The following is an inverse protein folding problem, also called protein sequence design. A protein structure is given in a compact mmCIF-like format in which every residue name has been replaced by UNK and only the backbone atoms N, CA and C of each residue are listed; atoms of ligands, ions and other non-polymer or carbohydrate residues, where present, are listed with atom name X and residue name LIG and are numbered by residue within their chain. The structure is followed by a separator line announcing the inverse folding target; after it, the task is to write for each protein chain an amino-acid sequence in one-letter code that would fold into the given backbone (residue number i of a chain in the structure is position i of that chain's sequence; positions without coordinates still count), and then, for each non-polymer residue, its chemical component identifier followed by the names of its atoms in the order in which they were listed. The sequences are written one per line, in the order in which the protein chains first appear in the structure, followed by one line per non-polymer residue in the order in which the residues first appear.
data_IF_527899161352
#
_entry.id   IF_527899161352
#
_cell.length_a   1.000
_cell.length_b   1.000
_cell.length_c   1.000
_cell.angle_alpha   90.00
_cell.angle_beta   90.00
_cell.angle_gamma   90.00
#
_symmetry.space_group_name_H-M   'P 1'
#
loop_
_entity.id
_entity.type
_entity.pdbx_description
1 polymer ?
#
# COMPACT_ATOMS: atom_id res chain seq x y z
N UNK A 1 7.14 -7.85 6.29
CA UNK A 1 5.65 -7.82 6.16
C UNK A 1 5.21 -6.62 6.37
N UNK A 2 5.55 -6.18 7.90
CA UNK A 2 4.90 -5.29 8.31
C UNK A 2 5.54 -3.79 7.48
N UNK A 3 7.41 -3.74 7.72
CA UNK A 3 7.78 -2.43 7.29
C UNK A 3 7.62 -2.34 5.24
N UNK A 4 7.42 -3.14 4.83
CA UNK A 4 6.84 -3.66 3.46
C UNK A 4 5.68 -2.99 2.83
N UNK A 5 4.72 -3.20 3.90
CA UNK A 5 3.22 -3.08 3.48
C UNK A 5 3.00 -1.64 3.92
N UNK A 6 3.66 -0.50 5.17
CA UNK A 6 3.44 0.45 5.58
C UNK A 6 4.62 1.56 4.49
N UNK A 7 5.86 0.98 3.92
CA UNK A 7 6.69 1.41 2.99
C UNK A 7 5.89 1.62 2.06
N UNK A 8 5.17 0.58 1.03
CA UNK A 8 4.64 0.73 0.12
C UNK A 8 3.11 1.61 -0.01
N UNK A 9 2.75 1.65 1.12
CA UNK A 9 1.73 2.62 1.47
C UNK A 9 2.23 4.26 1.55
N UNK A 10 2.99 4.25 2.28
CA UNK A 10 3.08 5.70 2.74
C UNK A 10 4.61 6.28 1.56
N UNK A 11 5.47 5.31 1.03
CA UNK A 11 5.89 5.97 0.48
C UNK A 11 7.25 6.41 0.94
N UNK A 12 7.35 6.81 2.64
CA UNK A 12 8.61 7.40 3.26
C UNK A 12 9.04 6.43 4.55
N UNK A 13 10.37 6.64 3.71
CA UNK A 13 10.83 4.98 4.49
C UNK A 13 10.78 5.48 5.73
N UNK A 14 10.44 6.54 6.95
CA UNK A 14 10.90 7.62 8.45
C UNK A 14 8.95 6.79 8.73
N UNK A 15 8.51 7.52 8.54
CA UNK A 15 7.08 6.96 8.46
C UNK A 15 6.95 5.56 8.35
N UNK A 16 7.35 4.79 7.59
CA UNK A 16 7.10 3.59 7.99
C UNK A 16 8.04 2.65 8.51
N UNK A 17 9.48 3.17 9.36
CA UNK A 17 9.51 2.52 10.44
C UNK A 17 9.17 3.32 11.32
N UNK A 18 8.40 4.41 11.63
CA UNK A 18 7.57 4.50 12.67
C UNK A 18 6.57 3.96 13.14
N UNK A 19 5.78 3.73 11.50
CA UNK A 19 4.56 2.57 11.52
C UNK A 19 4.46 1.13 12.15
N UNK A 20 5.44 1.09 11.89
CA UNK A 20 6.21 -0.49 12.33
C UNK A 20 6.56 -0.33 13.28
N UNK A 21 7.24 0.40 14.24
CA UNK A 21 7.50 0.26 15.39
C UNK A 21 6.31 0.19 16.29
N UNK A 22 5.01 1.10 16.50
CA UNK A 22 4.05 1.24 16.96
C UNK A 22 3.09 0.02 16.52
N UNK A 23 2.82 -0.50 15.63
CA UNK A 23 2.18 -2.15 14.92
C UNK A 23 2.94 -2.77 16.20
N UNK A 24 4.18 -2.96 16.23
CA UNK A 24 4.80 -4.32 17.03
C UNK A 24 4.48 -3.85 18.44
N UNK A 25 4.47 -2.42 18.93
CA UNK A 25 4.23 -2.11 20.47
C UNK A 25 2.76 -2.73 20.73
N UNK A 26 1.85 -2.15 19.54
CA UNK A 26 0.34 -2.64 19.82
C UNK A 26 0.38 -4.70 19.47
N UNK A 27 1.31 -5.39 18.72
CA UNK A 27 1.45 -6.81 19.08
C UNK A 27 1.46 -6.80 20.32
N UNK A 28 2.53 -6.73 21.27
CA UNK A 28 2.94 -6.91 22.68
C UNK A 28 2.06 -6.82 23.38
N UNK A 29 1.16 -5.80 23.00
CA UNK A 29 -0.47 -5.78 24.15
C UNK A 29 -1.18 -6.77 23.98
N UNK A 30 -1.19 -7.11 22.60
CA UNK A 30 -2.30 -7.76 22.05
C UNK A 30 -1.78 -9.36 21.95
N UNK A 31 -0.84 -9.97 22.29
CA UNK A 31 -0.22 -11.25 21.94
C UNK A 31 -0.79 -11.91 22.96
N UNK A 32 -1.07 -11.96 24.25
CA UNK A 32 -2.06 -12.72 24.84
C UNK A 32 -3.49 -13.20 24.30
N UNK A 33 -4.04 -12.54 23.20
CA UNK A 33 -5.21 -12.54 22.70
C UNK A 33 -5.51 -13.14 21.15
N UNK A 34 -4.45 -13.40 20.69
CA UNK A 34 -4.17 -13.83 19.55
C UNK A 34 -3.61 -15.28 19.81
N UNK A 35 -4.56 -16.14 18.55
CA UNK A 35 -4.35 -17.67 18.64
C UNK A 35 -3.46 -17.86 17.63
N UNK A 36 -2.54 -18.40 17.24
CA UNK A 36 -1.70 -19.17 16.54
C UNK A 36 -1.01 -17.93 16.12
N UNK A 37 -0.06 -18.62 14.73
CA UNK A 37 0.53 -17.58 13.99
C UNK A 37 -0.19 -17.00 12.80
N UNK A 38 -1.16 -17.51 12.55
CA UNK A 38 -2.12 -17.40 11.26
C UNK A 38 -2.52 -16.18 12.23
N UNK A 39 -3.59 -16.20 12.67
CA UNK A 39 -3.94 -14.98 13.37
C UNK A 39 -3.13 -13.73 13.79
N UNK A 40 -1.65 -13.92 14.40
CA UNK A 40 -0.80 -13.27 13.82
C UNK A 40 -0.49 -12.11 12.65
N UNK A 41 -0.17 -13.08 11.95
CA UNK A 41 0.01 -12.22 10.74
C UNK A 41 -1.16 -12.20 10.50
N UNK A 42 -2.29 -12.21 10.40
CA UNK A 42 -3.64 -11.71 9.56
C UNK A 42 -3.96 -10.26 10.53
N UNK A 43 -4.06 -10.50 11.41
CA UNK A 43 -3.87 -9.15 12.53
C UNK A 43 -2.58 -8.29 12.25
N UNK A 44 -1.76 -8.45 12.15
CA UNK A 44 -0.29 -7.71 11.41
C UNK A 44 -0.62 -6.85 10.46
N UNK A 45 -0.80 -7.53 9.47
CA UNK A 45 -1.49 -6.95 8.05
C UNK A 45 -2.56 -5.86 8.40
N UNK A 46 -3.58 -6.31 9.22
CA UNK A 46 -4.70 -5.45 9.52
C UNK A 46 -4.45 -4.40 9.60
N UNK A 47 -3.75 -4.47 10.89
CA UNK A 47 -3.61 -3.04 11.94
C UNK A 47 -2.55 -2.74 11.00
N UNK A 48 -1.33 -2.96 10.45
CA UNK A 48 -0.36 -1.89 9.61
C UNK A 48 -1.02 -1.36 8.46
N UNK A 49 -1.85 -1.86 7.61
CA UNK A 49 -2.28 -1.45 6.70
C UNK A 49 -3.38 -0.18 7.00
N UNK A 50 -4.61 -0.11 8.36
CA UNK A 50 -5.09 0.84 8.61
C UNK A 50 -3.93 1.62 9.49
N UNK A 51 -3.30 1.69 9.98
CA UNK A 51 -2.41 2.62 10.80
C UNK A 51 -1.47 3.42 9.40
N UNK A 52 -1.40 2.70 8.40
CA UNK A 52 -0.30 3.45 7.43
C UNK A 52 -1.72 4.50 6.48
N UNK A 53 -2.76 3.75 6.06
CA UNK A 53 -3.90 4.63 5.33
C UNK A 53 -4.04 5.95 6.58
N UNK A 54 -3.97 5.97 7.80
CA UNK A 54 -4.39 6.76 8.63
C UNK A 54 -3.23 8.24 8.36
N UNK A 55 -2.24 7.13 8.98
CA UNK A 55 -0.84 8.34 8.81
C UNK A 55 -1.27 9.25 7.50
N UNK A 56 -1.15 8.21 6.38
CA UNK A 56 -1.35 9.01 4.78
C UNK A 56 -2.21 10.16 5.01
N UNK A 57 -4.10 9.53 5.52
CA UNK A 57 -4.19 10.48 5.28
C UNK A 57 -4.71 12.19 6.64
N UNK A 58 -3.18 11.81 7.47
CA UNK A 58 -3.43 12.76 8.19
C UNK A 58 -2.30 13.73 7.71
N UNK A 59 -1.29 13.28 6.52
CA UNK A 59 -0.23 14.10 6.14
C UNK A 59 -0.17 14.60 5.04
N UNK A 60 -1.98 14.29 3.80
CA UNK A 60 -2.75 15.06 3.35
C UNK A 60 -3.95 15.83 3.73
N UNK A 61 -3.83 15.40 4.74
CA UNK A 61 -4.74 16.93 5.44
C UNK A 61 -3.45 18.17 6.10
N UNK A 62 -2.45 17.82 6.09
CA UNK A 62 -1.83 18.60 6.83
C UNK A 62 -0.52 19.25 5.08
N UNK A 63 -0.58 18.42 4.63
CA UNK A 63 -0.31 19.40 3.19
C UNK A 63 -1.07 20.55 2.65
N UNK A 64 -2.57 19.96 2.65
CA UNK A 64 -3.24 21.15 2.04
C UNK A 64 -3.30 22.42 2.83
N UNK A 65 -2.57 22.01 3.63
CA UNK A 65 -2.29 23.50 4.58
C UNK A 65 -0.92 23.99 4.45
N UNK A 66 -0.38 23.37 3.86
CA UNK A 66 0.80 23.88 3.15
C UNK A 66 1.24 23.66 1.77
N UNK A 67 0.91 24.04 0.87
CA UNK A 67 1.29 23.69 -0.50
C UNK A 67 2.60 23.70 -0.88
N UNK A 68 3.28 22.68 -0.79
CA UNK A 68 4.87 22.21 -2.16
C UNK A 68 4.52 21.86 -3.03
N UNK A 69 4.15 21.90 -4.30
CA UNK A 69 4.21 21.09 -5.57
C UNK A 69 5.24 20.10 -5.86
N UNK A 70 5.88 19.96 -5.00
CA UNK A 70 7.39 19.44 -5.79
C UNK A 70 7.82 18.06 -5.19
N UNK A 71 7.35 17.35 -4.62
CA UNK A 71 7.36 16.02 -3.82
C UNK A 71 6.51 14.52 -3.94
N UNK A 72 6.40 14.06 -4.96
CA UNK A 72 5.74 12.58 -5.49
C UNK A 72 6.66 11.90 -4.66
N UNK A 73 5.82 10.97 -3.61
CA UNK A 73 6.28 10.14 -2.66
C UNK A 73 7.27 8.99 -3.54
N UNK A 74 8.62 8.95 -3.50
CA UNK A 74 9.35 7.60 -3.75
C UNK A 74 8.88 6.41 -3.40
N UNK A 75 7.97 6.06 -4.42
CA UNK A 75 7.48 4.62 -4.34
C UNK A 75 8.44 3.26 -4.29
N UNK A 76 8.78 3.10 -3.49
CA UNK A 76 9.34 1.16 -2.94
C UNK A 76 8.28 0.14 -3.71
N UNK A 77 8.44 0.21 -5.18
CA UNK A 77 7.85 -0.71 -6.13
C UNK A 77 9.38 -1.69 -6.19
N UNK A 78 9.39 -2.36 -6.22
CA UNK A 78 10.12 -3.39 -6.27
C UNK A 78 9.48 -4.11 -7.39
N UNK A 79 10.02 -3.75 -8.60
CA UNK A 79 9.63 -3.95 -10.16
C UNK A 79 10.42 -5.42 -10.44
N UNK A 80 10.11 -6.42 -11.01
CA UNK A 80 10.54 -7.59 -10.97
C UNK A 80 10.97 -7.63 -12.16
N UNK A 81 11.49 -6.43 -12.61
CA UNK A 81 11.59 -6.71 -14.34
C UNK A 81 13.28 -6.44 -14.17
N UNK A 82 14.07 -7.14 -14.62
CA UNK A 82 15.61 -6.89 -15.00
C UNK A 82 15.96 -5.54 -15.89
N UNK A 83 15.14 -5.09 -16.44
CA UNK A 83 15.18 -3.47 -17.10
C UNK A 83 14.98 -2.50 -16.30
N UNK A 84 15.61 -1.96 -16.05
CA UNK A 84 15.98 -1.04 -14.62
C UNK A 84 14.64 0.34 -15.73
N UNK A 85 14.78 0.56 -17.04
CA UNK A 85 13.94 1.96 -17.90
C UNK A 85 12.33 1.14 -17.59
N UNK A 86 12.47 -0.03 -17.28
CA UNK A 86 10.37 -0.71 -17.72
C UNK A 86 9.99 -0.26 -16.50
N UNK A 87 11.15 -0.64 -15.46
CA UNK A 87 11.18 -0.44 -13.79
C UNK A 87 11.18 0.74 -13.23
N UNK A 88 11.54 1.89 -13.68
CA UNK A 88 11.26 3.10 -13.39
C UNK A 88 9.85 3.54 -13.63
N UNK A 89 9.41 3.71 -15.09
CA UNK A 89 7.98 3.81 -15.61
C UNK A 89 7.42 2.96 -14.94
N UNK A 90 7.36 1.78 -14.69
CA UNK A 90 6.21 0.87 -13.94
C UNK A 90 6.03 2.09 -12.66
N UNK A 91 7.08 2.25 -11.54
CA UNK A 91 7.10 2.70 -10.66
C UNK A 91 6.27 4.20 -10.71
N UNK A 92 6.59 4.97 -11.90
CA UNK A 92 5.76 6.11 -12.15
C UNK A 92 4.41 6.26 -12.49
N UNK A 93 3.98 4.86 -13.20
CA UNK A 93 2.64 4.75 -13.25
C UNK A 93 1.92 4.56 -12.16
N UNK A 94 2.69 3.44 -11.47
CA UNK A 94 1.89 3.40 -9.95
C UNK A 94 1.95 4.48 -8.98
N UNK A 95 2.94 4.84 -9.00
CA UNK A 95 3.14 6.44 -8.36
C UNK A 95 1.82 7.30 -8.58
N UNK A 96 1.21 7.39 -10.26
CA UNK A 96 0.65 8.44 -10.27
C UNK A 96 -1.15 8.04 -10.13
N UNK A 97 -0.86 6.68 -9.59
CA UNK A 97 -2.49 6.40 -9.22
C UNK A 97 -2.86 6.71 -7.81
N UNK A 98 -4.71 6.96 -7.53
CA UNK A 98 -5.34 7.22 -6.35
C UNK A 98 -4.63 6.64 -5.09
N UNK A 99 -4.71 7.19 -4.03
CA UNK A 99 -4.06 6.12 -2.54
C UNK A 99 -4.67 4.47 -2.61
N UNK A 100 -6.34 4.61 -2.77
CA UNK A 100 -6.81 3.22 -2.56
C UNK A 100 -6.00 2.34 -3.67
N UNK A 101 -6.16 2.90 -4.85
CA UNK A 101 -6.16 2.03 -5.76
C UNK A 101 -4.88 1.21 -5.84
N UNK A 102 -3.61 2.10 -5.55
CA UNK A 102 -2.33 2.03 -5.74
C UNK A 102 -2.35 0.78 -4.26
N UNK A 103 -2.88 1.38 -2.86
CA UNK A 103 -2.53 0.28 -2.27
C UNK A 103 -3.64 -0.62 -2.04
N UNK A 104 -4.33 -1.38 -3.20
CA UNK A 104 -4.94 -2.46 -3.41
C UNK A 104 -4.34 -3.56 -4.32
N UNK A 105 -3.56 -2.40 -5.79
CA UNK A 105 -2.60 -3.03 -6.13
C UNK A 105 -1.64 -3.67 -5.51
N UNK A 106 -0.92 -2.63 -4.42
CA UNK A 106 0.06 -3.61 -3.62
C UNK A 106 -0.02 -4.95 -2.79
N UNK A 107 -1.17 -4.69 -2.55
CA UNK A 107 -1.41 -5.60 -1.39
C UNK A 107 -2.31 -6.94 -1.94
N UNK A 108 -2.36 -6.72 -3.15
CA UNK A 108 -2.87 -7.80 -3.99
C UNK A 108 -1.45 -8.51 -4.52
N UNK A 109 -0.86 -7.90 -5.18
CA UNK A 109 0.78 -8.42 -5.97
C UNK A 109 1.75 -8.51 -5.62
N UNK A 110 2.24 -7.77 -4.26
CA UNK A 110 3.26 -7.51 -3.45
C UNK A 110 3.14 -8.39 -2.15
N UNK A 111 2.35 -7.92 -1.36
CA UNK A 111 2.17 -8.85 -0.29
C UNK A 111 0.99 -10.02 -0.41
N UNK A 112 0.83 -10.19 -1.70
CA UNK A 112 -0.39 -11.71 -2.25
C UNK A 112 -1.47 -12.25 -0.97
N UNK A 113 -2.16 -10.90 -0.69
CA UNK A 113 -3.27 -10.84 0.14
C UNK A 113 -4.54 -11.09 -0.97
N UNK A 114 -5.27 -11.79 -0.38
CA UNK A 114 -6.51 -11.98 -1.13
C UNK A 114 -7.63 -11.57 -1.03
N UNK A 115 -7.77 -11.01 -2.00
CA UNK A 115 -9.06 -10.23 -2.41
C UNK A 115 -10.37 -9.81 -0.68
N UNK A 116 -10.63 -10.88 -0.23
CA UNK A 116 -11.28 -10.95 0.86
C UNK A 116 -10.37 -10.46 2.02
N UNK A 117 -8.96 -10.55 2.32
CA UNK A 117 -7.88 -10.25 3.43
C UNK A 117 -8.03 -8.56 2.81
N UNK A 118 -8.05 -8.40 1.99
CA UNK A 118 -7.47 -7.01 1.57
C UNK A 118 -9.42 -6.14 2.07
N UNK A 119 -10.37 -6.61 1.66
CA UNK A 119 -11.55 -5.73 1.80
C UNK A 119 -11.72 -5.73 3.37
N UNK A 120 -11.19 -6.79 4.18
CA UNK A 120 -11.19 -7.00 5.83
C UNK A 120 -10.82 -5.76 6.11
N UNK A 121 -9.24 -5.68 5.57
CA UNK A 121 -7.97 -4.86 5.55
C UNK A 121 -8.57 -2.82 5.58
N UNK A 122 -9.10 -2.74 4.64
CA UNK A 122 -9.57 -1.68 4.26
C UNK A 122 -10.92 -1.72 3.91
N UNK A 123 -11.77 -2.21 4.88
CA UNK A 123 -13.83 -1.77 5.66
C UNK A 123 -14.36 -1.65 4.29
N UNK A 124 -13.82 -2.39 2.91
CA UNK A 124 -14.74 -2.74 1.72
C UNK A 124 -15.23 -3.73 1.56
N UNK A 125 -15.95 -3.96 0.78
CA UNK A 125 -16.71 -5.30 0.61
C UNK A 125 -15.77 -6.04 -0.53
N UNK A 126 -15.40 -7.42 -0.75
CA UNK A 126 -14.90 -8.17 -1.86
C UNK A 126 -15.23 -7.39 -3.35
N UNK A 127 -16.54 -7.88 -3.87
CA UNK A 127 -16.95 -6.93 -5.09
C UNK A 127 -16.15 -5.57 -5.36
N UNK A 128 -16.01 -4.39 -4.19
CA UNK A 128 -15.62 -3.36 -4.61
C UNK A 128 -13.84 -3.60 -4.66
N UNK A 129 -13.27 -4.38 -3.78
CA UNK A 129 -11.71 -4.34 -4.00
C UNK A 129 -11.47 -5.11 -5.84
N UNK A 130 -12.41 -6.45 -5.95
CA UNK A 130 -12.18 -6.92 -7.30
C UNK A 130 -12.46 -6.01 -8.47
N UNK A 131 -13.72 -4.60 -8.05
CA UNK A 131 -13.53 -3.17 -9.14
C UNK A 131 -12.51 -2.81 -9.18
N UNK A 132 -11.96 -2.19 -7.85
CA UNK A 132 -10.87 -1.53 -7.89
C UNK A 132 -9.49 -2.11 -8.65
N UNK A 133 -9.59 -3.68 -8.72
CA UNK A 133 -8.63 -4.86 -9.33
C UNK A 133 -8.61 -4.08 -10.63
N UNK A 134 -9.66 -4.08 -11.06
CA UNK A 134 -9.86 -4.42 -12.85
C UNK A 134 -9.71 -3.48 -13.52
N UNK A 135 -10.38 -2.07 -12.76
CA UNK A 135 -10.21 -0.55 -13.04
C UNK A 135 -8.63 0.30 -13.23
N UNK A 136 -7.95 -0.25 -12.13
CA UNK A 136 -6.63 0.18 -11.74
C UNK A 136 -6.16 -0.90 -13.39
N UNK A 137 -5.66 -2.11 -13.24
CA UNK A 137 -5.00 -3.04 -14.28
C UNK A 137 -5.24 -2.41 -15.60
N UNK A 138 -6.50 -1.70 -15.58
CA UNK A 138 -6.91 -1.70 -17.43
C UNK A 138 -6.59 0.11 -17.45
N UNK A 139 -6.50 0.41 -16.59
CA UNK A 139 -5.81 2.16 -16.45
C UNK A 139 -4.38 1.95 -16.47
N UNK A 140 -3.65 0.82 -15.76
CA UNK A 140 -2.10 0.46 -16.07
C UNK A 140 -1.41 0.44 -17.61
N UNK A 141 -2.80 -0.83 -17.82
CA UNK A 141 -2.00 -1.09 -19.63
C UNK A 141 -2.44 -0.16 -20.40
N UNK A 142 -3.50 0.69 -20.60
CA UNK A 142 -3.82 1.82 -21.37
C UNK A 142 -2.70 2.66 -21.22
N UNK A 143 -2.22 2.78 -20.08
CA UNK A 143 -0.80 4.44 -19.97
C UNK A 143 0.14 3.46 -20.27
N UNK A 144 0.27 1.87 -20.00
CA UNK A 144 1.58 1.76 -20.56
C UNK A 144 2.02 1.28 -22.14
N UNK A 145 0.67 1.43 -22.77
CA UNK A 145 0.59 1.34 -24.20
C UNK A 145 0.97 2.29 -24.92
N UNK A 146 0.46 3.77 -24.16
CA UNK A 146 0.86 4.88 -24.34
C UNK A 146 2.42 5.11 -24.69
N UNK A 147 3.17 4.58 -23.64
CA UNK A 147 4.30 4.67 -22.93
C UNK A 147 5.67 3.61 -24.03
N UNK A 148 4.67 3.00 -24.25
CA UNK A 148 5.71 1.72 -25.25
C UNK A 148 5.34 1.99 -26.77
N UNK A 149 4.23 2.94 -26.95
CA UNK A 149 4.44 3.52 -28.17
C UNK A 149 4.49 5.19 -28.80
#
# INVERSE_FOLDING_TARGET
MVFSIALRILGDRFLAEETAQDVFVELHAKLGELEGEDHVVHWLRRVTVHRSIDRLRQRERRHEEVMDPGELPELAVEAASSDPLLSRQIRQLVGSLPVTQRTVIALRYQEDMSVEEIGEALGMPAATVKSHLRRTLQMLREKMIRVLH
#
